data_IF_945488054309
#
_entry.id   IF_945488054309
#
_cell.length_a   1.000
_cell.length_b   1.000
_cell.length_c   1.000
_cell.angle_alpha   90.00
_cell.angle_beta   90.00
_cell.angle_gamma   90.00
#
_symmetry.space_group_name_H-M   'P 1'
#
loop_
_entity.id
_entity.type
_entity.pdbx_description
1 polymer ?
#
# COMPACT_ATOMS: atom_id res chain seq x y z
N UNK A 1 -1.79 -10.71 -16.47
CA UNK A 1 -2.04 -10.48 -15.44
C UNK A 1 -1.12 -11.30 -14.04
N UNK A 2 -0.87 -12.05 -13.83
CA UNK A 2 0.47 -12.47 -12.67
C UNK A 2 1.88 -11.88 -13.13
N UNK A 3 1.64 -11.37 -13.99
CA UNK A 3 3.43 -10.74 -14.39
C UNK A 3 3.47 -9.62 -14.39
N UNK A 4 2.04 -8.72 -14.60
CA UNK A 4 2.10 -7.11 -14.26
C UNK A 4 1.97 -6.71 -12.46
N UNK A 5 1.24 -7.92 -11.90
CA UNK A 5 1.37 -7.35 -10.49
C UNK A 5 3.08 -8.01 -9.76
N UNK A 6 3.67 -8.92 -10.56
CA UNK A 6 4.96 -9.17 -10.23
C UNK A 6 5.67 -7.65 -10.43
N UNK A 7 5.61 -7.07 -11.71
CA UNK A 7 6.00 -6.30 -12.02
C UNK A 7 5.78 -4.88 -10.70
N UNK A 8 4.67 -4.58 -10.21
CA UNK A 8 5.09 -3.83 -9.50
C UNK A 8 5.45 -4.08 -8.22
N UNK A 9 5.24 -5.12 -7.70
CA UNK A 9 6.25 -5.85 -6.22
C UNK A 9 7.54 -5.49 -6.40
N UNK A 10 8.49 -5.65 -8.01
CA UNK A 10 9.52 -6.19 -8.29
C UNK A 10 9.81 -4.75 -8.20
N UNK A 11 9.32 -3.62 -8.49
CA UNK A 11 9.46 -2.24 -8.55
C UNK A 11 9.58 -1.97 -6.90
N UNK A 12 8.82 -2.27 -5.93
CA UNK A 12 9.05 -2.42 -4.44
C UNK A 12 9.79 -2.62 -4.21
N UNK A 13 10.86 -4.01 -4.14
CA UNK A 13 11.67 -4.21 -4.03
C UNK A 13 13.03 -3.89 -4.07
N UNK A 14 13.37 -3.23 -5.73
CA UNK A 14 14.71 -2.81 -6.03
C UNK A 14 14.84 -1.87 -5.31
N UNK A 15 13.88 -0.77 -4.96
CA UNK A 15 13.89 0.43 -3.94
C UNK A 15 14.63 0.37 -2.64
N UNK A 16 14.37 -0.75 -2.09
CA UNK A 16 14.82 -0.94 -0.30
C UNK A 16 16.56 -0.85 -0.22
N UNK A 17 17.57 -1.25 -1.54
CA UNK A 17 18.79 -1.39 -1.16
C UNK A 17 19.76 -0.41 -1.27
N UNK A 18 19.77 1.05 -1.12
CA UNK A 18 20.78 1.66 -1.37
C UNK A 18 21.02 2.65 -0.40
N UNK A 19 22.19 2.07 0.44
CA UNK A 19 22.22 3.01 1.40
C UNK A 19 23.60 3.47 0.90
N UNK A 20 23.45 5.02 0.80
CA UNK A 20 24.79 6.29 0.67
C UNK A 20 24.62 7.22 1.50
N UNK A 21 25.48 7.13 2.05
CA UNK A 21 26.01 8.16 3.19
C UNK A 21 25.64 9.48 3.00
N UNK A 22 25.99 10.67 4.43
CA UNK A 22 24.92 11.47 4.36
C UNK A 22 25.72 12.67 3.04
N UNK A 23 24.93 13.17 2.39
CA UNK A 23 24.85 14.66 1.86
C UNK A 23 23.52 14.67 1.76
N UNK A 24 23.35 16.08 2.36
CA UNK A 24 21.71 16.98 2.18
C UNK A 24 20.12 15.63 2.48
N UNK A 25 19.86 15.67 3.70
CA UNK A 25 18.96 15.80 3.97
C UNK A 25 17.67 16.29 3.53
N UNK A 26 17.64 17.32 2.78
CA UNK A 26 16.55 17.91 1.32
C UNK A 26 16.75 17.20 0.14
N UNK A 27 17.54 17.06 -0.47
CA UNK A 27 18.00 16.03 -1.61
C UNK A 27 17.30 14.71 -1.67
N UNK A 28 17.82 13.79 -0.11
CA UNK A 28 17.31 13.02 0.29
C UNK A 28 15.35 12.62 0.49
N UNK A 29 15.24 13.61 1.37
CA UNK A 29 13.71 13.87 1.01
C UNK A 29 12.58 13.96 -0.13
N UNK A 30 13.36 14.72 -1.14
CA UNK A 30 12.60 15.14 -2.56
C UNK A 30 13.07 13.72 -3.37
N UNK A 31 14.11 12.87 -3.28
CA UNK A 31 14.19 12.01 -3.81
C UNK A 31 13.14 10.50 -3.37
N UNK A 32 13.04 10.76 -2.08
CA UNK A 32 12.08 9.67 -1.39
C UNK A 32 10.72 9.82 -1.74
N UNK A 33 10.16 11.43 -1.97
CA UNK A 33 9.17 11.99 -2.76
C UNK A 33 8.95 11.48 -4.21
N UNK A 34 9.95 11.27 -4.71
CA UNK A 34 9.56 11.08 -5.92
C UNK A 34 9.54 9.64 -6.60
N UNK A 35 10.08 8.62 -5.46
CA UNK A 35 10.42 7.43 -5.32
C UNK A 35 8.51 6.99 -5.00
N UNK A 36 7.61 7.40 -4.20
CA UNK A 36 6.55 7.65 -3.67
C UNK A 36 5.89 7.55 -4.52
N UNK A 37 5.85 8.76 -5.71
CA UNK A 37 5.44 9.08 -6.56
C UNK A 37 5.09 8.57 -7.32
N UNK A 38 6.65 8.00 -7.86
CA UNK A 38 6.70 6.72 -9.53
C UNK A 38 5.98 5.65 -9.01
N UNK A 39 6.02 5.23 -7.58
CA UNK A 39 4.97 3.97 -7.06
C UNK A 39 3.70 4.23 -7.41
N UNK A 40 2.98 5.09 -6.77
CA UNK A 40 1.69 5.61 -6.94
C UNK A 40 1.27 5.94 -7.93
N UNK A 41 1.84 6.15 -8.99
CA UNK A 41 1.71 6.23 -10.84
C UNK A 41 1.93 4.78 -11.37
N UNK A 42 2.78 3.75 -10.88
CA UNK A 42 3.01 2.49 -11.47
C UNK A 42 1.73 1.62 -11.41
N UNK A 43 1.07 2.20 -9.68
CA UNK A 43 0.08 1.36 -9.28
C UNK A 43 -1.11 2.03 -9.90
N UNK A 44 -1.48 3.21 -10.00
CA UNK A 44 -2.99 3.77 -10.52
C UNK A 44 -2.94 3.27 -12.20
N UNK A 45 -1.67 2.85 -12.87
CA UNK A 45 -1.72 2.40 -14.16
C UNK A 45 -2.11 1.12 -13.97
N UNK A 46 -1.27 0.20 -13.36
CA UNK A 46 -1.76 -0.85 -13.05
C UNK A 46 -3.31 -1.16 -12.55
N UNK A 47 -3.97 -0.41 -11.67
CA UNK A 47 -5.71 -0.69 -11.18
C UNK A 47 -6.11 -0.32 -12.77
N UNK A 48 -6.14 1.12 -13.73
CA UNK A 48 -7.02 1.52 -14.80
C UNK A 48 -6.84 0.23 -15.87
N UNK A 49 -6.23 -0.46 -16.17
CA UNK A 49 -6.11 -1.26 -16.72
C UNK A 49 -6.95 -2.89 -15.48
N UNK A 50 -6.44 -3.30 -14.59
CA UNK A 50 -7.01 -4.01 -13.98
C UNK A 50 -8.67 -4.32 -13.90
N UNK A 51 -9.12 -2.93 -13.97
CA UNK A 51 -9.97 -2.40 -13.37
C UNK A 51 -10.91 -2.11 -14.61
N UNK A 52 -10.45 -2.26 -15.78
CA UNK A 52 -10.93 -1.82 -16.98
C UNK A 52 -11.54 -0.37 -16.92
N UNK A 53 -10.62 0.61 -16.36
CA UNK A 53 -11.21 1.87 -16.28
C UNK A 53 -11.06 2.71 -17.48
N UNK A 54 -12.65 3.39 -17.61
CA UNK A 54 -12.31 3.94 -19.37
C UNK A 54 -11.39 5.58 -18.63
N UNK A 55 -11.41 6.29 -19.84
CA UNK A 55 -10.20 7.53 -19.48
C UNK A 55 -10.67 8.56 -18.30
N UNK A 56 -12.06 8.52 -18.97
CA UNK A 56 -13.42 9.47 -17.87
C UNK A 56 -13.22 8.98 -16.68
N UNK A 57 -13.96 7.83 -16.31
CA UNK A 57 -13.71 6.95 -14.86
C UNK A 57 -12.25 7.14 -14.16
N UNK A 58 -11.63 7.03 -14.82
CA UNK A 58 -10.12 6.98 -14.20
C UNK A 58 -9.43 8.51 -13.50
N UNK A 59 -10.13 9.97 -14.43
CA UNK A 59 -9.50 10.89 -14.16
C UNK A 59 -11.18 10.89 -12.76
N UNK A 60 -11.60 10.59 -12.87
CA UNK A 60 -12.50 11.22 -11.46
C UNK A 60 -12.05 9.44 -10.12
N UNK A 61 -11.33 8.67 -10.88
CA UNK A 61 -11.23 7.48 -9.53
C UNK A 61 -9.64 7.80 -9.00
N UNK A 62 -8.73 8.23 -9.87
CA UNK A 62 -7.07 8.69 -9.43
C UNK A 62 -7.25 9.53 -7.98
N UNK A 63 -7.80 10.80 -8.16
CA UNK A 63 -7.44 11.78 -6.70
C UNK A 63 -8.59 11.05 -5.66
N UNK A 64 -10.00 10.23 -5.99
CA UNK A 64 -10.38 9.65 -4.88
C UNK A 64 -9.30 8.19 -3.85
N UNK A 65 -9.00 7.16 -5.25
CA UNK A 65 -7.72 6.44 -4.70
C UNK A 65 -6.29 7.16 -4.32
N UNK A 66 -5.92 8.54 -4.62
CA UNK A 66 -4.58 8.51 -4.15
C UNK A 66 -5.40 9.58 -2.39
N UNK A 67 -6.63 10.07 -2.10
CA UNK A 67 -6.81 10.41 -0.93
C UNK A 67 -7.18 9.13 -0.37
N UNK A 68 -7.88 8.21 -0.47
CA UNK A 68 -7.82 6.73 0.22
C UNK A 68 -6.00 6.16 0.92
N UNK A 69 -5.56 5.70 -0.29
CA UNK A 69 -4.39 5.69 0.26
C UNK A 69 -3.25 6.32 1.29
N UNK A 70 -3.46 7.73 1.23
CA UNK A 70 -3.08 8.55 2.14
C UNK A 70 -3.37 8.48 3.28
N UNK A 71 -4.67 8.44 3.29
CA UNK A 71 -5.27 7.66 4.95
C UNK A 71 -4.99 6.38 5.43
N UNK A 72 -5.04 5.28 4.44
CA UNK A 72 -4.25 4.16 4.57
C UNK A 72 -3.30 4.18 5.39
N UNK A 73 -2.40 5.06 4.63
CA UNK A 73 -0.95 4.90 5.44
C UNK A 73 -0.41 5.73 6.94
N UNK A 74 -1.72 6.34 7.43
CA UNK A 74 -2.11 7.51 8.34
C UNK A 74 -2.74 6.37 9.85
N UNK A 75 -3.44 5.10 8.71
CA UNK A 75 -4.58 4.65 10.20
C UNK A 75 -3.44 3.32 10.62
N UNK A 76 -2.73 2.74 9.81
CA UNK A 76 -2.26 1.30 9.98
C UNK A 76 -0.66 1.53 10.57
N UNK A 77 -0.47 1.34 11.89
CA UNK A 77 0.32 1.01 12.27
C UNK A 77 1.83 -0.29 11.78
N UNK A 78 2.50 0.33 11.11
CA UNK A 78 3.60 -0.39 10.52
C UNK A 78 4.74 -0.90 11.58
N UNK A 79 5.00 -0.06 12.51
CA UNK A 79 6.47 -0.15 13.15
C UNK A 79 5.94 -1.25 14.11
N UNK A 80 4.62 -1.05 15.21
CA UNK A 80 4.39 -2.32 16.16
C UNK A 80 4.50 -3.23 15.56
N UNK A 81 3.92 -3.72 14.70
CA UNK A 81 3.29 -4.83 14.17
C UNK A 81 4.57 -5.80 13.34
N UNK A 82 6.01 -4.60 12.89
CA UNK A 82 6.84 -5.29 12.23
C UNK A 82 7.89 -5.76 12.92
N UNK A 83 7.84 -6.50 14.13
CA UNK A 83 8.71 -7.48 15.25
C UNK A 83 9.01 -8.31 14.83
N UNK A 84 10.20 -8.69 14.65
CA UNK A 84 10.78 -10.24 14.36
C UNK A 84 10.16 -10.93 15.33
N UNK A 85 10.57 -12.46 14.35
CA UNK A 85 9.88 -13.89 15.05
C UNK A 85 10.71 -13.90 16.34
N UNK A 86 12.22 -13.70 16.15
CA UNK A 86 13.08 -13.95 17.10
C UNK A 86 12.63 -12.60 18.52
N UNK A 87 12.21 -11.58 18.42
CA UNK A 87 12.31 -10.26 18.94
C UNK A 87 10.75 -10.45 19.68
N UNK A 88 9.61 -11.39 19.53
CA UNK A 88 8.94 -11.36 19.81
C UNK A 88 9.07 -12.69 21.42
N UNK A 89 8.42 -11.24 22.37
CA UNK A 89 9.11 -12.66 23.70
C UNK A 89 7.17 -12.41 23.96
N UNK A 90 6.90 -12.82 25.47
CA UNK A 90 5.85 -12.64 26.44
C UNK A 90 5.22 -11.12 26.68
N UNK A 91 6.49 -10.24 26.83
CA UNK A 91 6.32 -9.24 27.58
C UNK A 91 5.68 -8.60 26.27
N UNK A 92 6.04 -8.51 25.00
CA UNK A 92 5.70 -7.95 24.09
C UNK A 92 4.81 -7.61 23.30
N UNK A 93 4.16 -9.97 23.18
CA UNK A 93 3.24 -10.30 22.60
C UNK A 93 2.04 -9.37 22.35
N UNK A 94 1.45 -9.33 23.58
CA UNK A 94 0.06 -8.72 23.91
C UNK A 94 0.15 -7.37 22.58
N UNK A 95 1.22 -6.34 23.14
CA UNK A 95 0.88 -4.96 22.38
C UNK A 95 1.11 -5.19 21.05
N UNK A 96 1.86 -6.19 20.36
CA UNK A 96 2.18 -6.41 18.87
C UNK A 96 0.77 -7.27 18.65
N UNK A 97 -0.17 -8.36 19.60
CA UNK A 97 -1.59 -8.32 18.81
C UNK A 97 -2.37 -7.82 18.74
N UNK A 98 -2.33 -6.65 19.97
CA UNK A 98 -3.41 -4.94 19.83
C UNK A 98 -3.19 -4.64 18.88
N UNK A 99 -1.99 -4.29 18.25
CA UNK A 99 -1.37 -3.29 16.92
C UNK A 99 -1.99 -3.89 16.04
N UNK A 100 -1.73 -5.04 15.79
CA UNK A 100 -2.73 -5.76 14.56
C UNK A 100 -3.72 -6.17 14.46
N UNK A 101 -4.83 -6.17 15.26
CA UNK A 101 -6.15 -6.46 15.71
C UNK A 101 -6.82 -4.59 14.98
N UNK A 102 -5.74 -3.74 15.77
CA UNK A 102 -5.97 -1.90 15.70
C UNK A 102 -6.11 -2.06 14.29
N UNK A 103 -5.00 -2.21 13.21
CA UNK A 103 -4.54 -2.25 12.26
C UNK A 103 -5.63 -2.75 11.31
N UNK A 104 -6.03 -3.82 11.41
CA UNK A 104 -7.25 -4.30 10.62
C UNK A 104 -8.85 -4.07 10.42
N UNK A 105 -8.92 -3.28 11.84
CA UNK A 105 -10.23 -2.79 12.69
C UNK A 105 -10.37 -1.33 11.78
N UNK A 106 -9.09 -0.41 11.81
CA UNK A 106 -8.44 0.72 10.92
C UNK A 106 -8.97 0.81 9.45
N UNK A 107 -8.12 -0.31 9.31
CA UNK A 107 -8.36 -0.51 7.60
C UNK A 107 -9.66 -0.90 6.88
N UNK A 108 -10.31 -2.32 8.10
CA UNK A 108 -11.75 -1.87 7.52
C UNK A 108 -12.49 -1.13 7.54
N UNK A 109 -12.81 -0.15 8.73
CA UNK A 109 -13.54 1.55 8.83
C UNK A 109 -13.03 2.29 7.75
N UNK A 110 -11.75 2.61 7.25
CA UNK A 110 -11.45 3.18 6.30
C UNK A 110 -11.85 2.48 4.81
N UNK A 111 -11.73 1.14 4.68
CA UNK A 111 -12.27 0.95 3.37
C UNK A 111 -13.53 1.12 3.22
N UNK A 112 -14.70 0.95 4.53
CA UNK A 112 -15.86 1.43 4.27
C UNK A 112 -16.40 2.96 4.14
N UNK A 113 -15.76 3.43 4.75
CA UNK A 113 -15.96 4.96 4.60
C UNK A 113 -15.89 5.50 3.04
N UNK A 114 -14.79 4.78 2.18
CA UNK A 114 -14.44 5.42 1.15
C UNK A 114 -15.37 4.81 0.28
N UNK A 115 -15.59 3.47 0.52
CA UNK A 115 -17.23 2.58 -0.26
C UNK A 115 -17.47 3.36 -1.20
N UNK A 116 -18.72 4.61 -0.48
CA UNK A 116 -19.11 5.33 -1.18
C UNK A 116 -18.87 6.35 -1.90
N UNK A 117 -17.59 7.19 -1.66
CA UNK A 117 -16.63 7.54 -2.44
C UNK A 117 -16.26 6.85 -4.16
N UNK A 118 -16.25 5.47 -3.76
CA UNK A 118 -15.17 4.55 -5.14
C UNK A 118 -16.83 4.49 -5.54
N UNK A 119 -17.75 4.17 -5.27
CA UNK A 119 -19.16 4.30 -5.79
C UNK A 119 -19.98 5.37 -6.63
N UNK A 120 -19.32 6.31 -6.41
CA UNK A 120 -19.44 7.50 -6.95
C UNK A 120 -19.02 7.65 -8.55
N UNK A 121 -17.80 7.10 -8.90
CA UNK A 121 -16.70 7.08 -9.62
C UNK A 121 -16.87 5.61 -10.78
N UNK A 122 -16.61 4.37 -10.03
CA UNK A 122 -16.23 3.07 -10.44
C UNK A 122 -17.76 2.51 -9.86
N UNK A 123 -18.23 1.51 -10.80
CA UNK A 123 -19.00 0.28 -10.40
C UNK A 123 -18.36 -0.25 -9.38
N UNK A 124 -19.85 -1.12 -9.02
CA UNK A 124 -19.22 -1.95 -7.68
C UNK A 124 -19.11 -3.24 -7.81
N UNK A 125 -18.71 -3.99 -9.04
CA UNK A 125 -17.99 -5.15 -9.17
C UNK A 125 -16.44 -4.17 -9.40
N UNK A 126 -16.17 -3.35 -9.63
CA UNK A 126 -14.78 -2.78 -9.91
C UNK A 126 -14.31 -2.22 -8.47
N UNK A 127 -15.00 -1.50 -7.74
CA UNK A 127 -14.96 -1.71 -6.31
C UNK A 127 -14.14 -2.98 -5.36
N UNK A 128 -14.59 -3.21 -5.84
CA UNK A 128 -14.38 -5.38 -4.99
C UNK A 128 -13.13 -6.10 -5.75
N UNK A 129 -13.15 -5.89 -6.89
CA UNK A 129 -11.89 -5.94 -7.49
C UNK A 129 -11.01 -5.07 -7.12
N UNK A 130 -11.00 -4.14 -6.84
CA UNK A 130 -10.14 -3.24 -6.47
C UNK A 130 -9.76 -3.26 -4.90
N UNK A 131 -10.48 -3.89 -3.81
CA UNK A 131 -10.45 -4.22 -2.83
C UNK A 131 -9.37 -5.65 -3.10
N UNK A 132 -9.42 -6.82 -3.98
CA UNK A 132 -9.14 -7.87 -3.55
C UNK A 132 -7.22 -7.69 -4.36
N UNK A 133 -7.24 -6.76 -5.24
CA UNK A 133 -5.89 -6.19 -5.79
C UNK A 133 -5.20 -5.58 -4.78
N UNK A 134 -5.67 -5.13 -3.69
CA UNK A 134 -5.33 -4.18 -2.89
C UNK A 134 -4.48 -4.94 -1.75
N UNK A 135 -5.38 -5.90 -1.13
CA UNK A 135 -4.98 -7.12 -0.42
C UNK A 135 -4.05 -8.35 -1.03
N UNK A 136 -4.24 -8.41 -2.31
CA UNK A 136 -3.26 -9.29 -3.00
C UNK A 136 -1.56 -8.70 -2.82
N UNK A 137 -1.37 -7.15 -3.19
CA UNK A 137 -0.34 -6.42 -3.17
C UNK A 137 0.28 -6.21 -1.91
N UNK A 138 -0.98 -6.01 -0.62
CA UNK A 138 -0.14 -6.18 0.48
C UNK A 138 0.19 -6.98 1.12
N UNK A 139 -0.16 -8.21 0.71
CA UNK A 139 0.24 -9.85 0.73
C UNK A 139 1.41 -10.20 0.20
N UNK A 140 1.76 -9.70 -0.95
CA UNK A 140 3.14 -10.06 -1.84
C UNK A 140 4.00 -8.99 -1.10
N UNK A 141 3.95 -7.91 -0.98
CA UNK A 141 4.78 -7.18 0.03
C UNK A 141 5.53 -7.74 0.80
N UNK A 142 4.46 -8.02 2.27
CA UNK A 142 5.01 -8.80 3.42
C UNK A 142 5.82 -9.59 3.04
N UNK A 143 5.86 -10.56 2.20
CA UNK A 143 6.34 -11.92 1.47
C UNK A 143 7.70 -11.66 1.04
N UNK A 144 8.11 -10.65 0.50
CA UNK A 144 9.28 -9.79 -0.07
C UNK A 144 10.01 -9.56 1.40
N UNK A 145 9.47 -8.60 2.35
CA UNK A 145 10.32 -8.64 3.67
C UNK A 145 10.75 -9.15 4.53
N UNK A 146 10.05 -10.56 4.42
CA UNK A 146 10.18 -11.80 5.23
C UNK A 146 11.38 -12.60 4.43
N UNK A 147 11.65 -12.64 3.09
CA UNK A 147 12.61 -12.95 2.71
C UNK A 147 14.48 -12.19 2.42
N UNK A 148 14.15 -11.25 2.55
CA UNK A 148 15.08 -10.31 2.63
C UNK A 148 16.27 -10.07 4.27
N UNK A 149 15.83 -11.48 5.00
CA UNK A 149 16.73 -11.67 6.09
C UNK A 149 17.54 -13.60 5.60
#
# INVERSE_FOLDING_TARGET
MKKLILAVVFVLTAMVGQNVFAQDAKANKEAEKAKREQLMQTRLDMLKTELNLTDEQFAKFEPVYRAYRKEMSRVVDNKTVRVKKDELTNDNALKVINARLSNNINASSLKQRFLFSFAEVIEPLQIEKLYRIDERIAKEARKVVQYKK
#
